data_IF_246688942658
#
_entry.id   IF_246688942658
#
_cell.length_a   1.000
_cell.length_b   1.000
_cell.length_c   1.000
_cell.angle_alpha   90.00
_cell.angle_beta   90.00
_cell.angle_gamma   90.00
#
_symmetry.space_group_name_H-M   'P 1'
#
loop_
_entity.id
_entity.type
_entity.pdbx_description
1 polymer ?
#
# COMPACT_ATOMS: atom_id res chain seq x y z
N UNK A 1 -22.14 -3.15 2.51
CA UNK A 1 -22.83 -3.50 3.28
C UNK A 1 -22.86 -4.98 3.07
N UNK A 2 -21.85 -5.64 3.79
CA UNK A 2 -22.36 -7.37 3.65
C UNK A 2 -23.18 -8.02 4.62
N UNK A 3 -23.76 -8.32 4.26
CA UNK A 3 -24.52 -9.66 5.39
C UNK A 3 -23.83 -10.10 5.67
N UNK A 4 -24.52 -10.35 7.22
CA UNK A 4 -24.05 -11.31 8.58
C UNK A 4 -23.26 -11.23 9.33
N UNK A 5 -22.00 -9.74 9.71
CA UNK A 5 -21.74 -9.61 10.76
C UNK A 5 -21.78 -8.32 10.76
N UNK A 6 -22.39 -8.49 11.81
CA UNK A 6 -22.50 -7.02 12.88
C UNK A 6 -20.97 -6.25 13.17
N UNK A 7 -20.10 -5.79 11.99
CA UNK A 7 -18.99 -5.46 12.51
C UNK A 7 -19.01 -3.85 12.97
N UNK A 8 -18.93 -3.84 13.97
CA UNK A 8 -18.97 -2.18 14.68
C UNK A 8 -17.60 -1.46 14.24
N UNK A 9 -18.34 -0.32 13.50
CA UNK A 9 -17.45 0.31 12.60
C UNK A 9 -17.09 1.92 13.38
N UNK A 10 -15.69 1.99 13.42
CA UNK A 10 -15.34 3.83 13.90
C UNK A 10 -14.80 4.35 13.13
N UNK A 11 -15.38 5.65 13.02
CA UNK A 11 -14.70 6.67 11.86
C UNK A 11 -13.96 7.61 12.35
N UNK A 12 -12.42 7.68 12.88
CA UNK A 12 -11.65 9.01 12.63
C UNK A 12 -11.08 9.76 12.09
N UNK A 13 -11.11 10.91 12.16
CA UNK A 13 -10.57 12.34 11.20
C UNK A 13 -9.13 12.26 11.65
N UNK A 14 -7.92 11.52 11.30
CA UNK A 14 -6.30 11.74 11.03
C UNK A 14 -6.01 13.17 10.98
N UNK A 15 -5.21 13.66 12.48
CA UNK A 15 -4.57 14.84 12.41
C UNK A 15 -3.87 15.47 11.02
N UNK A 16 -3.02 14.60 10.16
CA UNK A 16 -2.17 14.04 9.27
C UNK A 16 -2.99 14.60 8.10
N UNK A 17 -2.50 15.61 7.30
CA UNK A 17 -3.14 16.24 5.74
C UNK A 17 -3.36 15.13 4.47
N UNK A 18 -2.22 13.66 5.01
CA UNK A 18 -2.32 13.01 4.00
C UNK A 18 -3.41 11.83 4.07
N UNK A 19 -4.42 11.79 4.79
CA UNK A 19 -5.14 11.13 4.64
C UNK A 19 -6.13 11.63 5.55
N UNK A 20 -7.74 11.65 4.65
CA UNK A 20 -8.66 11.97 4.71
C UNK A 20 -9.66 11.82 5.79
N UNK A 21 -9.66 10.27 6.38
CA UNK A 21 -10.38 9.21 7.66
C UNK A 21 -9.34 8.06 7.69
N UNK A 22 -9.95 7.95 8.82
CA UNK A 22 -9.17 6.23 9.22
C UNK A 22 -10.91 5.98 9.40
N UNK A 23 -10.47 4.36 9.21
CA UNK A 23 -11.93 3.57 9.34
C UNK A 23 -11.48 2.16 10.31
N UNK A 24 -11.68 1.61 11.16
CA UNK A 24 -11.52 0.73 12.70
C UNK A 24 -12.62 -0.23 12.30
N UNK A 25 -12.55 -1.43 11.93
CA UNK A 25 -13.46 -2.43 11.56
C UNK A 25 -13.11 -3.48 13.11
N UNK A 26 -13.87 -3.62 13.71
CA UNK A 26 -13.90 -4.39 14.84
C UNK A 26 -15.16 -5.90 14.55
N UNK A 27 -14.52 -6.69 15.09
CA UNK A 27 -15.04 -8.19 14.84
C UNK A 27 -16.60 -8.31 16.24
N UNK A 28 -17.55 -8.64 15.92
CA UNK A 28 -18.64 -8.54 17.00
C UNK A 28 -18.04 -9.32 18.09
N UNK A 29 -18.21 -8.87 19.05
CA UNK A 29 -17.87 -9.28 20.66
C UNK A 29 -16.42 -8.95 20.48
N UNK A 30 -16.15 -7.73 20.53
CA UNK A 30 -14.96 -7.23 20.92
C UNK A 30 -15.51 -6.00 21.78
N UNK A 31 -15.07 -6.15 23.23
CA UNK A 31 -15.07 -5.08 23.85
C UNK A 31 -14.86 -3.91 22.99
N UNK A 32 -15.43 -2.28 23.18
CA UNK A 32 -15.26 -1.27 22.70
C UNK A 32 -14.32 -0.40 23.43
N UNK A 33 -12.95 -0.20 23.01
CA UNK A 33 -12.10 -0.01 23.38
C UNK A 33 -12.10 1.82 23.87
N UNK A 34 -11.20 2.55 24.73
CA UNK A 34 -11.28 3.92 24.46
C UNK A 34 -10.97 4.84 23.51
N UNK A 35 -11.61 5.72 23.36
CA UNK A 35 -12.02 6.15 22.02
C UNK A 35 -10.44 6.98 21.73
N UNK A 36 -9.88 7.69 22.90
CA UNK A 36 -8.49 8.10 23.12
C UNK A 36 -7.24 7.75 22.72
N UNK A 37 -7.81 6.04 23.08
CA UNK A 37 -6.19 4.99 22.95
C UNK A 37 -6.62 4.71 21.04
N UNK A 38 -7.59 4.44 20.99
CA UNK A 38 -8.01 4.12 19.31
C UNK A 38 -7.45 5.47 18.51
N UNK A 39 -7.24 6.66 19.18
CA UNK A 39 -7.17 7.93 18.04
C UNK A 39 -5.88 8.18 18.39
N UNK A 40 -4.98 7.55 19.58
CA UNK A 40 -3.75 7.40 19.86
C UNK A 40 -2.85 6.56 18.87
N UNK A 41 -3.84 5.28 18.52
CA UNK A 41 -2.90 4.65 17.49
C UNK A 41 -3.25 4.40 16.44
N UNK A 42 -3.89 5.15 16.04
CA UNK A 42 -4.82 5.68 14.52
C UNK A 42 -3.57 7.15 13.74
N UNK A 43 -3.34 7.86 15.12
CA UNK A 43 -2.23 9.12 14.72
C UNK A 43 -1.24 8.17 14.45
N UNK A 44 -0.34 7.60 15.26
CA UNK A 44 0.98 6.80 14.97
C UNK A 44 0.98 5.61 14.06
N UNK A 45 -0.12 5.30 13.24
CA UNK A 45 -0.03 4.75 12.21
C UNK A 45 -0.71 5.34 10.79
N UNK A 46 -1.08 6.37 11.12
CA UNK A 46 -1.39 7.14 9.98
C UNK A 46 -0.07 8.46 9.97
N UNK A 47 0.84 8.29 11.00
CA UNK A 47 2.00 9.14 10.84
C UNK A 47 3.24 8.51 10.29
N UNK A 48 3.52 7.03 10.29
CA UNK A 48 4.21 5.96 9.67
C UNK A 48 4.01 5.32 8.28
N UNK A 49 2.39 5.86 8.05
CA UNK A 49 2.00 5.42 7.18
C UNK A 49 2.37 5.51 5.40
N UNK A 50 3.11 6.92 5.71
CA UNK A 50 3.74 7.83 4.18
C UNK A 50 4.88 7.06 4.02
N UNK A 51 5.68 6.82 5.12
CA UNK A 51 6.64 5.60 4.68
C UNK A 51 6.67 4.76 4.35
N UNK A 52 5.83 3.55 4.80
CA UNK A 52 5.44 2.64 4.27
C UNK A 52 4.93 2.49 2.54
N UNK A 53 4.19 3.34 2.54
CA UNK A 53 3.50 3.75 1.26
C UNK A 53 4.68 4.45 0.22
N UNK A 54 5.70 5.17 0.64
CA UNK A 54 6.85 5.48 -0.35
C UNK A 54 7.91 4.45 -0.18
N UNK A 55 8.36 3.84 0.52
CA UNK A 55 8.71 2.55 0.25
C UNK A 55 8.37 1.35 -0.86
N UNK A 56 7.21 1.46 -0.20
CA UNK A 56 6.21 0.19 -1.46
C UNK A 56 6.58 1.26 -3.08
N UNK A 57 5.87 2.12 -3.16
CA UNK A 57 6.61 2.66 -4.70
C UNK A 57 7.77 2.61 -4.97
N UNK A 58 8.97 3.21 -4.28
CA UNK A 58 10.27 3.12 -4.70
C UNK A 58 10.43 1.27 -5.04
N UNK A 59 10.07 0.29 -4.21
CA UNK A 59 10.74 -1.28 -4.85
C UNK A 59 9.74 -1.43 -5.68
N UNK A 60 7.91 -1.18 -6.40
CA UNK A 60 7.97 -1.24 -7.31
C UNK A 60 8.19 -0.65 -8.55
N UNK A 61 8.89 0.39 -8.39
CA UNK A 61 9.43 1.12 -9.44
C UNK A 61 10.88 0.92 -9.85
N UNK A 62 11.86 0.38 -9.04
CA UNK A 62 12.93 -0.69 -8.85
C UNK A 62 12.56 -1.91 -10.11
N UNK A 63 11.60 -2.58 -9.74
CA UNK A 63 10.89 -3.85 -10.56
C UNK A 63 10.74 -3.71 -11.50
N UNK A 64 10.12 -2.26 -12.40
CA UNK A 64 10.05 -2.20 -13.40
C UNK A 64 11.24 -1.46 -14.24
N UNK A 65 12.18 -1.09 -13.27
CA UNK A 65 13.49 -0.75 -14.44
C UNK A 65 14.04 -1.96 -14.61
N UNK A 66 14.39 -2.73 -13.50
CA UNK A 66 15.15 -4.10 -14.10
C UNK A 66 13.85 -4.93 -15.36
N UNK A 67 12.86 -4.79 -14.85
CA UNK A 67 12.78 -5.77 -16.22
C UNK A 67 12.23 -5.15 -17.33
N UNK A 68 12.52 -3.60 -17.67
CA UNK A 68 12.08 -2.85 -19.06
C UNK A 68 14.01 -3.27 -19.05
N UNK A 69 14.62 -2.79 -18.69
CA UNK A 69 16.36 -3.27 -18.48
C UNK A 69 16.79 -4.81 -19.67
N UNK A 70 15.83 -5.77 -18.76
CA UNK A 70 15.78 -6.64 -19.06
C UNK A 70 15.05 -6.91 -20.62
N UNK A 71 14.26 -6.71 -20.83
CA UNK A 71 13.94 -6.49 -21.98
C UNK A 71 14.43 -5.82 -23.25
N UNK A 72 14.80 -4.68 -22.82
CA UNK A 72 15.92 -3.87 -23.63
C UNK A 72 17.04 -4.71 -23.77
N UNK A 73 17.89 -5.63 -22.77
CA UNK A 73 18.89 -6.43 -23.57
C UNK A 73 18.79 -7.36 -24.25
N UNK A 74 17.49 -8.20 -24.33
CA UNK A 74 16.96 -9.45 -24.37
C UNK A 74 16.89 -9.24 -26.47
N UNK A 75 16.65 -7.83 -26.35
CA UNK A 75 16.06 -7.34 -27.68
C UNK A 75 17.27 -6.52 -28.46
N UNK A 76 18.20 -6.44 -27.89
CA UNK A 76 19.32 -5.55 -28.56
C UNK A 76 20.42 -6.88 -28.88
N UNK A 77 20.11 -8.11 -28.14
CA UNK A 77 20.51 -9.69 -28.17
C UNK A 77 20.09 -10.41 -29.31
N UNK A 78 18.84 -10.16 -29.69
CA UNK A 78 17.89 -11.14 -30.53
C UNK A 78 18.22 -10.12 -32.00
N UNK A 79 18.45 -8.83 -31.90
CA UNK A 79 18.59 -8.06 -33.27
C UNK A 79 20.05 -8.33 -33.42
N UNK A 80 21.00 -8.42 -32.64
CA UNK A 80 22.37 -8.76 -32.76
C UNK A 80 22.13 -10.26 -33.46
N UNK A 81 21.84 -11.05 -33.20
CA UNK A 81 22.04 -12.53 -33.51
C UNK A 81 21.07 -12.74 -35.01
N UNK A 82 19.76 -11.92 -35.10
CA UNK A 82 19.31 -11.72 -36.47
C UNK A 82 20.02 -11.50 -37.69
N UNK A 83 20.54 -10.15 -37.09
CA UNK A 83 21.68 -9.48 -38.43
C UNK A 83 22.78 -10.26 -38.76
N UNK A 84 22.81 -10.92 -37.91
CA UNK A 84 24.48 -12.02 -37.77
C UNK A 84 24.05 -13.28 -39.40
N UNK A 85 22.55 -13.14 -39.14
CA UNK A 85 22.36 -14.49 -40.31
C UNK A 85 21.70 -13.66 -41.11
N UNK A 86 21.63 -12.32 -41.84
CA UNK A 86 21.62 -11.73 -42.73
C UNK A 86 22.64 -11.44 -43.94
#
# INVERSE_FOLDING_TARGET
MIKGVTKSVIELKPKNSCFEKVIIILNSGCELPDTEELRREAELLTGKAPDFIRHSRRSNTLKMLISAAAGALVTAASFLILYSFV
#
